data_IF_698441060803
#
_entry.id   IF_698441060803
#
_cell.length_a   1.000
_cell.length_b   1.000
_cell.length_c   1.000
_cell.angle_alpha   90.00
_cell.angle_beta   90.00
_cell.angle_gamma   90.00
#
_symmetry.space_group_name_H-M   'P 1'
#
loop_
_entity.id
_entity.type
_entity.pdbx_description
1 polymer ?
#
# COMPACT_ATOMS: atom_id res chain seq x y z
N UNK A 1 14.54 74.31 1.62
CA UNK A 1 15.68 75.12 1.87
C UNK A 1 16.86 74.25 1.48
N UNK A 2 17.62 75.02 0.70
CA UNK A 2 19.16 74.75 -0.71
C UNK A 2 20.48 74.80 0.24
N UNK A 3 21.02 73.46 0.28
CA UNK A 3 22.43 73.50 0.58
C UNK A 3 23.20 74.51 -0.66
N UNK A 4 24.61 74.76 0.35
CA UNK A 4 25.75 76.22 -0.27
C UNK A 4 26.42 74.83 -1.42
N UNK A 5 26.95 74.90 -2.30
CA UNK A 5 27.83 73.54 -3.30
C UNK A 5 28.72 73.53 -2.09
N UNK A 6 28.55 72.13 -2.16
CA UNK A 6 30.01 71.08 -1.32
C UNK A 6 29.24 70.63 -0.03
N UNK A 7 27.80 70.96 0.35
CA UNK A 7 26.77 70.32 1.46
C UNK A 7 25.63 69.94 1.03
N UNK A 8 25.75 68.73 1.72
CA UNK A 8 24.33 67.73 1.47
C UNK A 8 22.92 68.20 2.64
N UNK A 9 21.82 68.42 1.96
CA UNK A 9 20.60 68.25 3.04
C UNK A 9 20.84 67.01 3.84
N UNK A 10 20.57 66.82 5.42
CA UNK A 10 20.12 66.08 6.00
C UNK A 10 18.08 66.29 6.44
N UNK A 11 17.77 65.12 5.80
CA UNK A 11 16.45 65.75 5.79
C UNK A 11 16.06 65.75 7.58
N UNK A 12 16.28 64.45 8.32
CA UNK A 12 15.93 64.30 9.53
C UNK A 12 16.64 65.40 10.64
N UNK A 13 17.83 66.06 10.48
CA UNK A 13 17.78 67.03 11.45
C UNK A 13 17.95 68.55 10.89
N UNK A 14 17.01 68.28 9.25
CA UNK A 14 17.07 69.66 8.42
C UNK A 14 18.47 70.95 8.24
N UNK A 15 19.75 69.92 8.26
CA UNK A 15 20.68 71.06 8.61
C UNK A 15 22.42 70.38 7.24
N UNK A 16 22.64 71.22 6.75
CA UNK A 16 23.84 71.13 5.88
C UNK A 16 24.86 70.60 6.33
N UNK A 17 25.06 69.59 5.80
CA UNK A 17 26.69 68.61 6.09
C UNK A 17 27.25 68.15 4.92
N UNK A 18 28.82 68.11 5.35
CA UNK A 18 29.66 67.81 4.69
C UNK A 18 29.65 65.87 3.85
N UNK A 19 29.50 65.25 4.44
CA UNK A 19 28.78 63.89 4.05
C UNK A 19 27.74 63.09 4.98
N UNK A 20 27.46 62.03 4.44
CA UNK A 20 25.98 61.68 5.39
C UNK A 20 26.78 60.98 6.66
N UNK A 21 26.22 61.05 7.77
CA UNK A 21 26.63 60.19 8.72
C UNK A 21 25.86 58.39 8.75
N UNK A 22 27.00 57.52 9.48
CA UNK A 22 26.62 56.29 9.58
C UNK A 22 24.66 56.45 9.72
N UNK A 23 24.13 55.12 8.85
CA UNK A 23 22.79 54.82 8.68
C UNK A 23 22.18 55.65 7.46
N UNK A 24 22.82 56.39 6.97
CA UNK A 24 22.32 57.33 5.47
C UNK A 24 23.49 57.57 4.43
N UNK A 25 23.44 57.71 3.38
CA UNK A 25 23.82 57.62 1.71
C UNK A 25 23.12 59.09 1.14
N UNK A 26 24.49 58.89 0.09
CA UNK A 26 24.34 60.45 -0.66
C UNK A 26 23.42 59.51 -1.99
N UNK A 27 22.03 60.53 -2.14
CA UNK A 27 21.42 60.57 -3.13
C UNK A 27 21.83 61.60 -4.41
N UNK A 28 22.33 60.73 -4.90
CA UNK A 28 23.12 61.94 -5.75
C UNK A 28 22.35 62.39 -7.28
N UNK A 29 21.38 62.37 -6.58
CA UNK A 29 20.48 62.74 -8.28
C UNK A 29 19.66 64.21 -7.35
N UNK A 30 19.45 64.44 -5.95
CA UNK A 30 18.70 65.05 -5.25
C UNK A 30 19.64 65.67 -4.11
N UNK A 31 21.01 65.21 -4.16
CA UNK A 31 22.02 66.02 -3.49
C UNK A 31 21.72 65.81 -1.65
N UNK A 32 21.32 64.73 -1.31
CA UNK A 32 20.46 65.17 0.09
C UNK A 32 20.87 63.54 0.62
N UNK A 33 20.78 63.44 2.13
CA UNK A 33 21.52 62.13 2.72
C UNK A 33 20.35 61.53 3.09
N UNK A 34 20.09 60.16 2.80
CA UNK A 34 18.76 59.60 3.19
C UNK A 34 19.30 58.29 4.10
N UNK A 35 17.89 57.92 4.56
CA UNK A 35 18.30 56.78 5.28
C UNK A 35 18.64 55.37 4.71
N UNK A 36 19.45 54.51 5.21
CA UNK A 36 19.80 53.61 4.72
C UNK A 36 18.53 52.29 4.92
N UNK A 37 18.31 51.06 4.66
CA UNK A 37 17.33 49.99 4.72
C UNK A 37 17.80 49.39 6.19
N UNK A 38 16.61 49.05 7.18
CA UNK A 38 17.10 48.91 8.43
C UNK A 38 17.79 47.64 8.50
N UNK A 39 18.35 47.70 9.78
CA UNK A 39 19.48 46.73 10.18
C UNK A 39 20.66 46.81 9.11
N UNK A 40 21.23 47.96 8.45
CA UNK A 40 22.51 48.46 8.06
C UNK A 40 23.13 50.09 8.79
N UNK A 41 24.53 49.28 8.91
CA UNK A 41 25.29 50.45 9.99
C UNK A 41 25.18 51.77 8.55
N UNK A 42 25.80 50.97 7.88
CA UNK A 42 26.76 51.87 6.69
C UNK A 42 26.02 51.25 4.75
N UNK A 43 25.50 52.06 4.21
CA UNK A 43 25.08 51.78 2.73
C UNK A 43 25.79 52.58 1.83
N UNK A 44 25.52 52.31 0.33
CA UNK A 44 25.74 52.59 -1.05
C UNK A 44 24.50 53.43 -1.33
N UNK A 45 23.56 52.61 -1.48
CA UNK A 45 22.34 52.79 -1.64
C UNK A 45 21.06 51.87 -0.39
N UNK A 46 20.01 52.18 -0.78
CA UNK A 46 18.45 51.86 0.09
C UNK A 46 19.12 50.64 0.31
N UNK A 47 19.20 49.68 -0.34
CA UNK A 47 19.26 48.27 -0.06
C UNK A 47 20.39 47.59 -0.32
N UNK A 48 21.45 48.15 -0.60
CA UNK A 48 22.99 47.98 -0.62
C UNK A 48 23.78 48.33 0.59
N UNK A 49 23.98 47.68 1.70
CA UNK A 49 24.55 47.90 2.68
C UNK A 49 26.42 47.47 2.75
N UNK A 50 26.51 48.03 3.56
CA UNK A 50 28.64 47.65 3.47
C UNK A 50 28.86 47.46 4.76
N UNK A 51 27.94 47.73 5.61
CA UNK A 51 28.42 47.56 7.33
C UNK A 51 27.21 47.12 7.92
N UNK A 52 27.16 46.18 9.37
CA UNK A 52 26.00 46.30 9.88
C UNK A 52 26.19 46.17 11.13
N UNK A 53 24.59 46.66 11.60
CA UNK A 53 24.19 46.99 12.95
C UNK A 53 24.90 45.78 13.74
N UNK A 54 24.95 45.94 14.94
CA UNK A 54 25.78 44.97 16.18
C UNK A 54 25.08 43.96 16.14
N UNK A 55 25.07 42.39 15.86
CA UNK A 55 24.34 41.48 15.65
C UNK A 55 23.96 40.90 14.60
N UNK A 56 24.46 41.53 13.38
CA UNK A 56 24.03 41.27 12.63
C UNK A 56 25.74 40.73 11.58
N UNK A 57 25.19 40.28 10.29
CA UNK A 57 26.19 39.90 9.41
C UNK A 57 26.14 40.31 7.74
N UNK A 58 27.03 40.81 7.48
CA UNK A 58 26.74 41.04 5.51
C UNK A 58 26.46 39.90 4.97
N UNK A 59 25.65 39.44 4.56
CA UNK A 59 25.41 38.11 3.46
C UNK A 59 25.51 39.26 1.38
N UNK A 60 26.26 39.00 1.24
CA UNK A 60 26.39 40.09 0.05
C UNK A 60 26.06 41.37 0.06
N UNK A 61 24.90 42.25 0.09
CA UNK A 61 24.65 43.36 0.35
C UNK A 61 23.48 43.62 1.40
N UNK A 62 23.10 42.69 1.80
CA UNK A 62 22.09 42.69 3.11
C UNK A 62 22.61 42.22 4.01
N UNK A 63 22.21 43.05 5.87
CA UNK A 63 22.02 42.38 6.83
C UNK A 63 21.43 41.75 7.11
N UNK A 64 21.65 40.48 7.60
CA UNK A 64 20.59 39.16 8.40
C UNK A 64 21.65 38.81 9.75
N UNK A 65 20.53 38.29 10.51
CA UNK A 65 21.12 38.06 12.11
C UNK A 65 21.35 36.41 11.34
N UNK A 66 22.71 36.01 11.91
CA UNK A 66 23.46 34.94 11.88
C UNK A 66 23.49 34.47 13.56
N UNK A 67 22.76 33.72 13.25
CA UNK A 67 22.72 32.47 14.75
C UNK A 67 24.20 31.00 14.80
N UNK A 68 24.44 31.15 16.35
CA UNK A 68 25.40 29.72 15.84
C UNK A 68 24.99 28.82 14.99
N UNK A 69 26.23 27.91 14.80
CA UNK A 69 26.03 26.75 14.20
C UNK A 69 24.97 25.67 15.25
N UNK A 70 24.02 24.95 14.67
CA UNK A 70 22.77 24.30 15.72
C UNK A 70 21.46 25.17 16.12
N UNK A 71 21.89 26.66 15.77
CA UNK A 71 20.62 27.15 15.77
C UNK A 71 19.98 27.89 14.74
N UNK A 72 18.75 27.93 14.79
CA UNK A 72 17.67 28.90 13.93
C UNK A 72 17.07 30.10 14.41
N UNK A 73 17.11 31.45 13.28
CA UNK A 73 16.35 32.43 14.05
C UNK A 73 14.92 32.30 13.90
N UNK A 74 14.46 32.49 14.93
CA UNK A 74 12.58 32.43 15.05
C UNK A 74 11.83 34.01 14.51
N UNK A 75 12.82 35.16 14.26
CA UNK A 75 12.35 35.85 13.92
C UNK A 75 12.27 37.34 15.25
N UNK A 76 12.72 36.87 16.75
CA UNK A 76 12.93 37.61 17.95
C UNK A 76 14.65 37.11 18.01
N UNK A 77 14.41 35.36 18.47
CA UNK A 77 16.05 35.14 18.74
C UNK A 77 16.42 33.71 17.89
N UNK A 78 17.56 33.64 18.72
CA UNK A 78 18.18 32.54 18.01
C UNK A 78 17.92 31.47 18.97
N UNK A 79 17.07 30.25 18.23
CA UNK A 79 16.57 28.78 19.15
C UNK A 79 17.63 27.62 18.52
N UNK A 80 17.65 26.84 19.67
CA UNK A 80 18.19 24.98 18.95
C UNK A 80 17.14 24.75 17.79
N UNK A 81 18.01 23.81 17.01
CA UNK A 81 17.70 22.68 15.81
C UNK A 81 17.16 21.89 16.85
N UNK A 82 16.19 21.07 15.91
CA UNK A 82 15.86 19.63 16.09
C UNK A 82 17.49 18.80 16.64
N UNK A 83 17.33 17.95 17.81
CA UNK A 83 18.68 17.11 17.61
C UNK A 83 18.86 16.37 16.85
N UNK A 84 18.35 15.95 15.45
CA UNK A 84 18.60 15.61 14.60
C UNK A 84 19.12 16.02 13.79
N UNK A 85 19.20 17.88 13.74
CA UNK A 85 20.00 18.76 12.17
C UNK A 85 21.11 19.33 13.24
N UNK A 86 21.92 19.16 12.28
CA UNK A 86 23.13 20.28 12.46
C UNK A 86 22.93 21.14 12.26
N UNK A 87 22.45 21.63 11.29
CA UNK A 87 21.78 22.80 10.97
C UNK A 87 20.67 22.76 10.50
N UNK A 88 19.84 24.02 10.68
CA UNK A 88 18.59 23.93 10.28
C UNK A 88 17.56 25.55 9.68
N UNK A 89 16.55 25.36 9.11
CA UNK A 89 15.60 26.48 8.31
C UNK A 89 14.75 26.90 9.26
N UNK A 90 14.58 26.09 10.58
CA UNK A 90 13.45 26.19 11.41
C UNK A 90 13.18 25.08 12.65
N UNK A 91 12.88 25.67 13.88
CA UNK A 91 12.57 24.68 14.98
C UNK A 91 12.40 22.85 14.83
N UNK A 92 11.38 22.68 13.50
CA UNK A 92 11.10 21.50 13.38
C UNK A 92 11.96 20.77 12.64
N UNK A 93 11.39 19.05 12.76
CA UNK A 93 12.12 18.16 12.51
C UNK A 93 12.10 17.91 10.83
N UNK A 94 11.65 19.09 10.42
CA UNK A 94 11.36 18.41 8.89
C UNK A 94 12.15 19.58 8.04
N UNK A 95 12.56 20.58 9.10
CA UNK A 95 13.07 22.20 8.82
C UNK A 95 15.23 21.53 8.72
N UNK A 96 15.33 20.65 8.62
CA UNK A 96 16.99 20.03 9.25
C UNK A 96 17.59 20.84 6.92
N UNK A 97 18.97 21.34 7.39
CA UNK A 97 19.37 21.63 6.15
C UNK A 97 20.47 20.77 6.21
N UNK A 98 21.31 20.14 7.03
CA UNK A 98 22.29 19.14 7.56
C UNK A 98 22.26 18.82 8.59
N UNK A 99 22.56 16.76 8.85
CA UNK A 99 22.05 16.73 9.70
C UNK A 99 23.56 16.14 10.28
N UNK A 100 22.59 16.20 11.97
CA UNK A 100 24.34 15.41 12.59
C UNK A 100 24.89 13.65 12.03
N UNK A 101 25.88 13.82 12.76
CA UNK A 101 26.46 12.68 12.69
C UNK A 101 26.04 11.40 12.85
N UNK A 102 25.43 10.87 12.17
CA UNK A 102 24.98 9.36 12.60
C UNK A 102 23.16 9.36 11.52
N UNK A 103 23.15 10.28 11.40
CA UNK A 103 21.74 10.70 10.67
C UNK A 103 22.04 10.75 9.37
N UNK A 104 20.94 10.65 8.27
CA UNK A 104 20.78 10.62 6.68
C UNK A 104 19.88 11.60 6.79
N UNK A 105 19.75 12.41 5.77
CA UNK A 105 18.79 13.32 5.01
C UNK A 105 18.26 12.71 3.89
N UNK A 106 16.90 13.14 4.44
CA UNK A 106 15.62 12.34 3.57
C UNK A 106 14.73 13.41 3.91
N UNK A 107 14.33 14.35 2.85
CA UNK A 107 12.98 15.21 2.33
C UNK A 107 13.34 16.30 3.36
N UNK A 108 14.39 16.84 4.12
CA UNK A 108 14.21 17.92 4.86
C UNK A 108 14.57 17.70 6.44
N UNK A 109 14.34 16.25 6.37
CA UNK A 109 14.79 15.69 7.87
C UNK A 109 15.69 14.57 8.20
N UNK A 110 16.29 14.59 9.12
CA UNK A 110 17.01 13.62 8.94
C UNK A 110 16.63 12.39 9.83
N UNK A 111 16.90 11.46 9.86
CA UNK A 111 16.64 10.43 9.71
C UNK A 111 17.98 9.45 10.60
N UNK A 112 17.64 8.02 10.88
CA UNK A 112 18.60 7.12 11.20
C UNK A 112 18.59 6.04 10.27
N UNK A 113 17.68 5.80 9.76
CA UNK A 113 17.44 4.81 8.57
C UNK A 113 16.55 5.02 7.70
N UNK A 114 17.01 5.07 6.55
CA UNK A 114 16.07 5.27 5.55
C UNK A 114 14.72 4.75 5.61
N UNK A 115 13.35 5.55 5.33
CA UNK A 115 12.13 5.04 5.46
C UNK A 115 11.36 4.29 4.34
N UNK A 116 10.87 3.51 4.40
CA UNK A 116 10.01 2.61 3.14
C UNK A 116 9.70 3.51 2.05
N UNK A 117 10.66 2.84 0.80
CA UNK A 117 10.52 3.65 -0.09
C UNK A 117 11.42 4.68 -0.77
N UNK A 118 12.58 5.11 0.29
CA UNK A 118 13.60 5.06 0.13
C UNK A 118 14.98 4.36 0.29
N UNK A 119 15.71 4.54 -0.43
CA UNK A 119 17.32 3.61 -0.36
C UNK A 119 18.17 4.53 0.15
N UNK A 120 19.44 4.10 0.95
CA UNK A 120 20.36 4.61 1.32
C UNK A 120 21.58 4.96 -0.19
N UNK A 121 21.46 6.52 -0.44
CA UNK A 121 22.72 6.52 -1.15
C UNK A 121 24.18 6.39 -0.88
N UNK A 122 25.09 5.49 -1.33
CA UNK A 122 26.62 5.48 -1.20
C UNK A 122 27.15 6.87 -2.07
N UNK A 123 26.62 7.67 -2.87
CA UNK A 123 27.21 8.46 -3.56
C UNK A 123 27.83 10.05 -2.20
N UNK A 124 29.23 10.12 -2.61
CA UNK A 124 30.02 11.06 -1.96
C UNK A 124 29.72 12.32 -2.27
N UNK A 125 29.13 12.43 -3.52
CA UNK A 125 28.95 13.80 -4.23
C UNK A 125 28.16 14.59 -3.03
N UNK A 126 27.42 14.80 -2.48
CA UNK A 126 27.06 15.63 -1.44
C UNK A 126 27.72 16.25 -0.48
N UNK A 127 27.97 15.66 0.14
CA UNK A 127 29.44 15.70 1.52
C UNK A 127 28.45 14.90 2.55
N UNK A 128 27.49 14.41 2.24
CA UNK A 128 26.49 13.76 3.33
C UNK A 128 25.65 12.82 2.63
N UNK A 129 25.73 11.40 3.79
CA UNK A 129 24.88 10.14 3.31
C UNK A 129 23.20 10.56 3.49
N UNK A 130 22.59 10.05 2.75
CA UNK A 130 21.08 11.04 2.15
C UNK A 130 20.65 9.39 1.18
N UNK A 131 19.02 9.75 2.06
CA UNK A 131 18.25 8.82 1.99
C UNK A 131 17.74 9.15 0.26
N UNK A 132 17.01 8.50 -0.56
CA UNK A 132 16.88 8.63 -1.96
C UNK A 132 15.92 7.97 -2.44
N UNK A 133 14.03 8.46 -2.48
CA UNK A 133 13.57 7.36 -3.01
C UNK A 133 13.62 7.01 -4.34
N UNK A 134 12.98 5.59 -4.27
CA UNK A 134 12.86 4.51 -4.95
C UNK A 134 12.46 4.83 -6.45
N UNK A 135 12.89 4.46 -7.43
CA UNK A 135 12.03 4.57 -8.97
C UNK A 135 10.44 3.88 -8.57
N UNK A 136 9.80 4.79 -8.79
CA UNK A 136 8.09 4.54 -9.03
C UNK A 136 7.82 3.14 -9.48
N UNK A 137 8.22 2.40 -10.39
CA UNK A 137 8.24 0.98 -10.41
C UNK A 137 7.93 0.30 -8.92
N UNK A 138 8.95 0.71 -8.50
CA UNK A 138 8.79 -0.17 -7.02
C UNK A 138 8.26 0.19 -5.80
N UNK A 139 7.88 -0.38 -4.60
CA UNK A 139 7.82 -0.08 -3.35
C UNK A 139 8.90 -0.41 -2.53
N UNK A 140 9.44 -1.18 -2.55
CA UNK A 140 11.22 -0.75 -1.91
C UNK A 140 12.26 -1.28 -3.28
N UNK A 141 13.26 -0.77 -2.74
CA UNK A 141 14.13 -1.16 -3.80
C UNK A 141 16.04 -0.63 -2.99
N UNK A 142 17.05 -1.49 -3.18
CA UNK A 142 18.41 -1.32 -3.06
C UNK A 142 19.01 -0.20 -3.18
N UNK A 143 18.86 0.51 -4.10
CA UNK A 143 19.29 1.43 -5.33
C UNK A 143 18.89 2.10 -6.35
N UNK A 144 19.67 3.00 -7.16
CA UNK A 144 18.66 3.76 -8.10
C UNK A 144 18.44 2.89 -9.29
N UNK A 145 17.17 3.61 -9.62
CA UNK A 145 16.20 3.14 -10.81
C UNK A 145 15.62 1.86 -10.94
N UNK A 146 14.81 1.43 -12.42
CA UNK A 146 14.04 -0.01 -12.05
C UNK A 146 14.43 -0.86 -11.75
N UNK A 147 15.65 -1.71 -11.79
CA UNK A 147 16.33 -2.46 -11.66
C UNK A 147 17.36 -2.82 -10.95
N UNK A 148 16.42 -1.85 -9.53
CA UNK A 148 17.06 -2.36 -8.23
C UNK A 148 15.82 -2.40 -7.03
N UNK A 149 14.77 -2.64 -7.59
CA UNK A 149 13.74 -2.90 -6.84
C UNK A 149 13.77 -4.50 -5.45
N UNK A 150 13.19 -4.29 -4.50
CA UNK A 150 13.01 -5.67 -3.52
C UNK A 150 11.85 -5.40 -3.52
N UNK A 151 10.58 -4.54 -3.87
CA UNK A 151 9.19 -5.41 -3.53
C UNK A 151 8.76 -4.78 -4.20
N UNK A 152 7.46 -5.07 -4.96
CA UNK A 152 7.17 -4.69 -6.45
C UNK A 152 5.56 -3.86 -5.83
N UNK A 153 4.84 -3.03 -6.59
CA UNK A 153 3.58 -2.95 -6.18
C UNK A 153 2.37 -4.36 -6.19
N UNK A 154 1.26 -4.31 -6.02
CA UNK A 154 0.18 -5.21 -6.26
C UNK A 154 0.05 -5.22 -7.57
N UNK A 155 0.05 -7.02 -8.32
CA UNK A 155 -0.34 -7.02 -9.65
C UNK A 155 1.03 -7.33 -10.20
N UNK A 156 2.39 -6.91 -9.44
CA UNK A 156 3.67 -7.26 -10.35
C UNK A 156 4.64 -8.24 -9.81
N UNK A 157 5.30 -9.26 -10.57
CA UNK A 157 6.18 -9.98 -9.56
C UNK A 157 7.44 -9.58 -9.84
N UNK A 158 8.57 -9.44 -9.04
CA UNK A 158 9.96 -9.70 -8.88
C UNK A 158 10.83 -10.11 -9.31
N UNK A 159 11.40 -10.03 -10.36
CA UNK A 159 12.35 -10.51 -11.68
C UNK A 159 13.58 -9.82 -11.01
N UNK A 160 14.42 -10.59 -11.27
CA UNK A 160 15.97 -10.01 -11.05
C UNK A 160 16.09 -8.55 -10.66
N UNK A 161 15.36 -7.86 -9.87
CA UNK A 161 15.24 -6.60 -9.44
C UNK A 161 14.58 -5.89 -10.07
N UNK A 162 13.94 -6.34 -11.57
CA UNK A 162 12.82 -5.08 -12.12
C UNK A 162 11.38 -5.93 -11.47
N UNK A 163 9.93 -5.00 -11.40
CA UNK A 163 8.95 -5.09 -10.92
C UNK A 163 8.36 -5.27 -12.91
N UNK A 164 7.82 -6.85 -12.85
CA UNK A 164 7.48 -7.08 -14.21
C UNK A 164 6.42 -7.25 -13.95
N UNK A 165 5.12 -7.05 -14.89
CA UNK A 165 3.46 -7.22 -14.68
C UNK A 165 3.71 -9.23 -14.84
N UNK A 166 3.21 -9.35 -13.99
CA UNK A 166 2.93 -11.11 -13.45
C UNK A 166 1.86 -11.57 -14.99
N UNK A 167 2.37 -12.42 -15.09
CA UNK A 167 1.59 -13.01 -16.56
C UNK A 167 0.26 -13.37 -15.79
N UNK A 168 -0.63 -12.92 -16.79
CA UNK A 168 -2.17 -12.75 -16.62
C UNK A 168 -2.42 -13.69 -17.25
N UNK A 169 -2.89 -14.65 -16.60
CA UNK A 169 -3.96 -15.71 -17.16
C UNK A 169 -5.30 -15.39 -17.61
N UNK A 170 -5.63 -16.24 -18.39
CA UNK A 170 -7.10 -15.95 -18.83
C UNK A 170 -8.18 -16.62 -17.55
N UNK A 171 -9.32 -16.55 -17.48
CA UNK A 171 -10.38 -17.14 -17.01
C UNK A 171 -10.61 -18.36 -17.11
N UNK A 172 -10.68 -19.15 -16.26
CA UNK A 172 -10.14 -20.85 -16.49
C UNK A 172 -8.57 -21.10 -16.89
N UNK A 173 -7.81 -19.99 -16.29
CA UNK A 173 -6.43 -21.08 -16.52
C UNK A 173 -5.48 -20.15 -15.39
N UNK A 174 -4.45 -20.91 -15.15
CA UNK A 174 -3.24 -20.83 -14.07
C UNK A 174 -2.34 -20.76 -14.46
N UNK A 175 -1.26 -19.98 -13.53
CA UNK A 175 0.63 -19.72 -13.97
C UNK A 175 0.84 -21.16 -13.48
N UNK A 176 1.70 -22.09 -14.22
CA UNK A 176 2.32 -23.20 -13.97
C UNK A 176 3.35 -22.90 -13.12
N UNK A 177 3.91 -23.35 -12.52
CA UNK A 177 4.82 -23.12 -11.41
C UNK A 177 6.35 -22.61 -11.63
N UNK A 178 6.62 -24.33 -12.91
CA UNK A 178 7.94 -24.44 -13.37
C UNK A 178 8.03 -24.03 -14.73
N UNK A 179 7.36 -23.12 -15.44
CA UNK A 179 7.08 -22.82 -16.84
C UNK A 179 6.71 -21.25 -17.27
N UNK A 180 6.01 -20.89 -16.30
CA UNK A 180 5.72 -19.27 -16.36
C UNK A 180 4.62 -19.20 -17.52
N UNK A 181 4.37 -20.55 -17.85
CA UNK A 181 2.95 -20.14 -19.07
C UNK A 181 1.76 -20.85 -18.18
N UNK A 182 0.41 -20.11 -18.61
CA UNK A 182 -0.59 -20.48 -18.76
C UNK A 182 -1.27 -22.01 -18.58
N UNK A 183 -1.71 -22.44 -17.21
CA UNK A 183 -2.17 -23.83 -17.93
C UNK A 183 -3.85 -23.86 -17.94
N UNK A 184 -4.51 -25.01 -18.20
CA UNK A 184 -5.56 -24.59 -18.23
C UNK A 184 -6.08 -25.52 -17.36
N UNK A 185 -7.43 -25.05 -16.36
CA UNK A 185 -8.24 -25.30 -15.33
C UNK A 185 -8.91 -26.98 -15.69
N UNK A 186 -8.67 -27.64 -14.74
CA UNK A 186 -9.62 -29.23 -15.49
C UNK A 186 -10.91 -29.27 -16.30
N UNK A 187 -11.59 -29.82 -16.87
CA UNK A 187 -12.42 -30.11 -17.31
C UNK A 187 -14.09 -29.74 -16.73
N UNK A 188 -14.58 -28.94 -17.07
CA UNK A 188 -16.09 -28.60 -16.31
C UNK A 188 -15.20 -27.19 -15.18
N UNK A 189 -14.30 -26.78 -15.23
CA UNK A 189 -14.10 -25.77 -13.91
C UNK A 189 -14.15 -24.66 -14.75
N UNK A 190 -14.69 -23.67 -13.78
CA UNK A 190 -14.95 -22.46 -14.40
C UNK A 190 -13.78 -21.76 -13.90
N UNK A 191 -13.18 -21.93 -12.52
CA UNK A 191 -12.32 -21.09 -11.81
C UNK A 191 -11.61 -22.49 -10.96
N UNK A 192 -9.98 -22.59 -11.09
CA UNK A 192 -9.82 -23.73 -10.20
C UNK A 192 -8.76 -22.96 -9.06
N UNK A 193 -7.94 -23.54 -8.49
CA UNK A 193 -7.10 -23.19 -7.49
C UNK A 193 -5.89 -22.88 -8.30
N UNK A 194 -5.24 -21.84 -7.68
CA UNK A 194 -3.92 -21.43 -8.55
C UNK A 194 -2.49 -22.46 -8.12
N UNK A 195 -2.63 -22.78 -6.90
CA UNK A 195 -1.61 -24.12 -6.96
C UNK A 195 -2.06 -25.63 -7.31
N UNK A 196 -3.11 -26.32 -7.97
CA UNK A 196 -3.59 -27.27 -8.53
C UNK A 196 -4.89 -26.80 -9.31
N UNK A 197 -4.60 -27.06 -10.73
CA UNK A 197 -5.82 -27.06 -11.27
C UNK A 197 -6.69 -27.69 -11.76
N UNK A 198 -6.71 -28.40 -10.85
CA UNK A 198 -7.61 -29.71 -10.80
C UNK A 198 -8.65 -29.46 -9.48
N UNK A 199 -8.35 -28.66 -8.90
CA UNK A 199 -9.15 -28.59 -7.49
C UNK A 199 -10.33 -27.36 -8.34
N UNK A 200 -11.54 -27.96 -8.64
CA UNK A 200 -12.26 -26.35 -9.03
C UNK A 200 -12.48 -25.52 -8.18
N UNK A 201 -13.22 -24.08 -7.82
CA UNK A 201 -13.52 -23.66 -7.15
C UNK A 201 -14.90 -23.06 -7.43
N UNK A 202 -15.12 -23.01 -8.49
CA UNK A 202 -16.46 -22.49 -9.47
C UNK A 202 -16.44 -23.98 -11.03
N UNK A 203 -17.78 -24.00 -10.78
CA UNK A 203 -17.91 -24.94 -12.15
C UNK A 203 -18.73 -23.91 -13.26
N UNK A 204 -18.33 -24.78 -14.46
CA UNK A 204 -19.15 -23.88 -15.70
C UNK A 204 -20.69 -24.96 -15.64
N UNK A 205 -21.49 -23.84 -16.64
CA UNK A 205 -22.90 -24.22 -16.62
C UNK A 205 -22.87 -25.52 -17.45
N UNK A 206 -24.10 -26.29 -16.36
CA UNK A 206 -24.42 -27.60 -17.00
C UNK A 206 -23.68 -28.50 -15.57
N UNK A 207 -22.38 -28.28 -14.90
CA UNK A 207 -21.32 -29.16 -14.26
C UNK A 207 -22.16 -29.21 -13.13
N UNK A 208 -21.85 -30.03 -12.07
CA UNK A 208 -22.24 -30.30 -10.97
C UNK A 208 -21.09 -30.47 -10.07
N UNK A 209 -21.11 -29.44 -8.88
CA UNK A 209 -20.13 -29.68 -8.13
C UNK A 209 -20.22 -30.35 -6.79
N UNK A 210 -19.14 -31.45 -7.16
CA UNK A 210 -18.74 -32.77 -6.09
C UNK A 210 -17.50 -32.28 -5.05
N UNK A 211 -17.28 -32.48 -3.50
CA UNK A 211 -16.31 -31.95 -3.08
C UNK A 211 -15.56 -30.75 -3.69
N UNK A 212 -14.84 -30.72 -4.58
CA UNK A 212 -13.93 -29.54 -5.34
C UNK A 212 -13.52 -30.08 -6.53
N UNK A 213 -14.60 -31.38 -7.53
CA UNK A 213 -14.60 -31.30 -8.49
C UNK A 213 -15.81 -31.62 -9.35
N UNK A 214 -16.17 -30.66 -10.68
CA UNK A 214 -17.14 -30.80 -11.63
C UNK A 214 -17.77 -31.64 -12.06
N UNK A 215 -18.70 -32.41 -12.48
CA UNK A 215 -18.89 -33.06 -13.21
C UNK A 215 -19.85 -33.13 -13.79
N UNK A 216 -20.27 -33.77 -15.03
CA UNK A 216 -21.27 -33.47 -16.11
C UNK A 216 -22.62 -34.75 -15.27
N UNK A 217 -21.61 -35.95 -15.29
CA UNK A 217 -22.37 -37.12 -14.53
C UNK A 217 -21.94 -37.35 -12.68
N UNK A 218 -23.33 -36.89 -12.10
CA UNK A 218 -22.49 -37.13 -10.68
C UNK A 218 -22.39 -38.95 -10.17
N UNK A 219 -21.49 -39.06 -9.35
CA UNK A 219 -20.56 -39.78 -9.01
C UNK A 219 -21.43 -40.44 -8.07
N UNK A 220 -21.08 -42.23 -8.41
CA UNK A 220 -22.35 -42.98 -7.31
C UNK A 220 -22.42 -42.89 -6.16
N UNK A 221 -23.71 -43.10 -5.81
CA UNK A 221 -24.56 -42.78 -4.74
C UNK A 221 -24.77 -41.45 -4.38
N UNK A 222 -24.63 -40.56 -5.31
CA UNK A 222 -24.87 -39.47 -5.43
C UNK A 222 -25.90 -38.99 -7.00
N UNK A 223 -26.53 -38.12 -6.13
CA UNK A 223 -27.92 -37.28 -7.36
C UNK A 223 -28.19 -35.72 -7.12
N UNK A 224 -28.04 -35.95 -9.00
CA UNK A 224 -28.36 -33.70 -8.98
C UNK A 224 -28.86 -33.43 -8.34
N UNK A 225 -28.56 -31.99 -7.88
CA UNK A 225 -29.48 -30.80 -7.65
C UNK A 225 -29.40 -29.97 -8.47
N UNK A 226 -30.31 -29.88 -9.31
CA UNK A 226 -30.38 -28.54 -9.78
C UNK A 226 -30.85 -27.21 -9.28
N UNK A 227 -31.02 -26.80 -8.05
CA UNK A 227 -31.13 -25.89 -7.42
C UNK A 227 -29.65 -25.52 -6.97
N UNK A 228 -29.00 -26.54 -6.50
CA UNK A 228 -27.63 -25.92 -5.73
C UNK A 228 -26.68 -26.07 -6.62
N UNK A 229 -26.84 -26.53 -8.05
CA UNK A 229 -26.00 -26.87 -8.74
C UNK A 229 -24.46 -28.09 -8.44
N UNK A 230 -24.82 -29.33 -7.05
CA UNK A 230 -24.36 -29.72 -6.71
C UNK A 230 -24.65 -31.55 -6.67
N UNK A 231 -23.53 -32.04 -6.60
CA UNK A 231 -24.23 -33.86 -6.40
C UNK A 231 -24.35 -34.06 -4.61
N UNK A 232 -25.63 -34.69 -4.36
CA UNK A 232 -25.75 -34.36 -2.94
C UNK A 232 -25.63 -35.94 -2.91
N UNK A 233 -25.16 -36.56 -1.56
CA UNK A 233 -24.98 -37.48 -1.38
C UNK A 233 -26.48 -38.56 -0.84
N UNK A 234 -26.43 -39.50 -1.25
CA UNK A 234 -27.63 -40.95 -1.14
C UNK A 234 -27.73 -41.09 0.63
N UNK A 235 -28.64 -40.87 1.14
CA UNK A 235 -29.08 -41.59 2.24
C UNK A 235 -27.91 -42.78 2.63
N UNK A 236 -27.54 -43.08 3.55
CA UNK A 236 -26.46 -43.55 3.92
C UNK A 236 -26.84 -45.47 4.09
N UNK A 237 -28.06 -45.05 4.08
CA UNK A 237 -28.59 -47.12 3.69
C UNK A 237 -29.32 -47.34 2.55
N UNK A 238 -29.09 -46.46 1.47
CA UNK A 238 -29.45 -46.32 0.02
C UNK A 238 -28.46 -46.62 -0.76
N UNK A 239 -28.52 -47.42 -2.01
CA UNK A 239 -27.84 -48.23 -3.10
C UNK A 239 -28.29 -47.61 -4.43
N UNK A 240 -28.19 -45.91 -4.48
CA UNK A 240 -28.96 -45.04 -4.88
C UNK A 240 -29.90 -44.16 -4.80
N UNK A 241 -30.18 -42.99 -5.02
CA UNK A 241 -31.51 -42.29 -4.73
C UNK A 241 -31.76 -41.16 -5.97
N UNK A 242 -32.92 -41.01 -6.13
CA UNK A 242 -33.54 -39.82 -6.48
C UNK A 242 -34.11 -38.76 -6.01
N UNK A 243 -33.07 -37.95 -5.18
CA UNK A 243 -33.34 -36.84 -4.35
C UNK A 243 -33.72 -37.66 -3.09
N UNK A 244 -34.59 -37.77 -2.18
CA UNK A 244 -34.96 -38.17 -0.71
C UNK A 244 -35.32 -39.92 -1.04
N UNK A 245 -35.81 -40.41 -2.36
CA UNK A 245 -35.95 -41.84 -2.98
C UNK A 245 -35.11 -42.78 -3.49
N UNK A 246 -35.21 -43.18 -2.26
CA UNK A 246 -33.92 -44.75 -2.38
C UNK A 246 -34.45 -45.58 -3.31
N UNK A 247 -33.66 -45.92 -4.56
CA UNK A 247 -33.55 -47.04 -5.52
C UNK A 247 -33.30 -48.59 -5.28
N UNK A 248 -32.91 -48.63 -4.24
CA UNK A 248 -32.85 -49.73 -3.71
C UNK A 248 -31.62 -49.72 -2.14
N UNK A 249 -31.98 -50.67 -1.36
CA UNK A 249 -31.62 -50.49 -0.09
C UNK A 249 -30.19 -51.29 0.06
N UNK A 250 -29.70 -51.12 0.86
CA UNK A 250 -28.12 -51.79 1.65
C UNK A 250 -28.51 -52.64 2.40
N UNK A 251 -27.18 -53.98 2.40
CA UNK A 251 -28.38 -54.93 2.69
C UNK A 251 -28.25 -54.64 4.34
N UNK A 252 -29.09 -55.45 5.39
CA UNK A 252 -29.97 -55.25 6.48
C UNK A 252 -31.28 -53.95 6.63
N UNK A 253 -31.45 -53.29 5.17
CA UNK A 253 -32.21 -52.57 5.21
C UNK A 253 -33.79 -53.00 4.07
N UNK A 254 -34.52 -52.45 4.50
CA UNK A 254 -36.07 -53.11 3.40
C UNK A 254 -36.62 -51.65 2.73
N UNK A 255 -37.00 -51.85 1.57
CA UNK A 255 -37.71 -50.03 0.95
C UNK A 255 -38.96 -50.08 1.16
N UNK A 256 -39.30 -49.14 2.05
CA UNK A 256 -40.76 -48.55 2.47
C UNK A 256 -41.00 -47.22 2.01
N UNK A 257 -41.76 -46.92 1.05
CA UNK A 257 -41.78 -45.83 0.13
C UNK A 257 -41.37 -45.17 -0.23
N UNK A 258 -40.38 -45.53 -0.87
CA UNK A 258 -39.13 -44.88 -1.08
C UNK A 258 -38.04 -44.95 0.11
N UNK A 259 -38.61 -45.17 0.93
CA UNK A 259 -37.09 -45.06 1.96
C UNK A 259 -36.71 -46.28 2.62
N UNK A 260 -35.78 -46.41 3.07
CA UNK A 260 -34.80 -47.70 3.41
C UNK A 260 -34.72 -47.87 5.04
N UNK A 261 -35.64 -48.73 5.56
CA UNK A 261 -35.84 -49.07 6.91
C UNK A 261 -35.49 -50.13 7.61
N UNK A 262 -35.01 -50.06 8.61
CA UNK A 262 -34.40 -51.59 9.30
C UNK A 262 -35.50 -52.37 10.27
N UNK A 263 -36.88 -51.50 10.69
CA UNK A 263 -38.31 -52.34 11.01
C UNK A 263 -39.05 -51.40 9.87
N UNK A 264 -40.10 -52.66 9.33
CA UNK A 264 -40.92 -52.48 8.65
C UNK A 264 -42.38 -51.36 9.53
N UNK A 265 -42.60 -51.38 10.77
CA UNK A 265 -43.26 -51.10 11.39
C UNK A 265 -44.56 -52.08 11.82
N UNK A 266 -46.45 -51.54 12.21
CA UNK A 266 -47.37 -51.73 12.15
C UNK A 266 -47.75 -51.87 11.06
N UNK A 267 -48.66 -53.13 10.41
CA UNK A 267 -48.92 -53.34 8.96
C UNK A 267 -48.70 -53.56 7.89
N UNK A 268 -46.72 -53.84 8.13
CA UNK A 268 -46.24 -54.38 7.60
C UNK A 268 -45.28 -55.21 8.07
N UNK A 269 -44.55 -56.35 6.68
CA UNK A 269 -43.39 -57.75 7.55
C UNK A 269 -42.75 -57.15 6.45
N UNK A 270 -41.26 -57.73 6.89
CA UNK A 270 -40.11 -57.72 6.22
C UNK A 270 -39.85 -58.87 5.42
N UNK A 271 -39.68 -59.23 4.04
CA UNK A 271 -39.89 -59.74 2.79
C UNK A 271 -38.18 -59.67 2.11
N UNK A 272 -37.82 -60.88 2.45
CA UNK A 272 -36.25 -61.24 2.46
C UNK A 272 -36.22 -61.31 0.35
N UNK A 273 -37.17 -61.51 -0.01
CA UNK A 273 -37.17 -62.29 -1.39
C UNK A 273 -36.72 -60.29 -2.32
N UNK A 274 -37.80 -59.70 -2.21
CA UNK A 274 -37.99 -58.48 -2.85
C UNK A 274 -37.18 -57.51 -2.14
N UNK A 275 -36.26 -57.64 -0.65
CA UNK A 275 -35.95 -56.61 -0.15
C UNK A 275 -36.85 -55.02 0.15
N UNK A 276 -38.47 -55.42 0.67
CA UNK A 276 -39.74 -54.49 0.52
C UNK A 276 -39.92 -54.78 1.98
N UNK A 277 -40.57 -53.66 2.81
CA UNK A 277 -41.68 -53.94 3.51
C UNK A 277 -43.11 -54.14 2.77
N UNK A 278 -43.24 -55.45 2.77
CA UNK A 278 -44.88 -55.38 2.22
C UNK A 278 -45.86 -55.35 3.18
N UNK A 279 -47.50 -55.16 2.80
CA UNK A 279 -48.21 -54.87 3.41
C UNK A 279 -48.81 -56.07 3.85
N UNK A 280 -49.28 -56.22 5.16
CA UNK A 280 -50.09 -57.68 6.21
C UNK A 280 -51.07 -57.69 5.62
N UNK A 281 -52.09 -58.83 5.06
CA UNK A 281 -52.83 -58.54 4.91
C UNK A 281 -53.83 -58.67 5.85
N UNK A 282 -55.32 -57.29 5.80
CA UNK A 282 -55.96 -56.43 6.17
C UNK A 282 -56.37 -56.74 7.59
N UNK A 283 -56.80 -58.10 7.62
CA UNK A 283 -57.21 -58.89 8.86
C UNK A 283 -56.33 -58.60 10.43
N UNK A 284 -55.05 -58.18 10.04
CA UNK A 284 -54.10 -58.74 10.95
C UNK A 284 -53.46 -57.25 11.17
N UNK A 285 -52.90 -56.71 12.46
CA UNK A 285 -51.95 -55.94 12.87
C UNK A 285 -50.81 -55.68 12.75
N UNK A 286 -49.89 -57.01 13.08
CA UNK A 286 -49.00 -57.40 12.91
C UNK A 286 -48.70 -58.53 12.06
N UNK A 287 -47.84 -58.77 11.30
CA UNK A 287 -48.00 -60.37 10.38
C UNK A 287 -46.15 -60.81 10.27
N UNK A 288 -45.80 -61.63 9.45
CA UNK A 288 -44.53 -62.55 9.27
C UNK A 288 -44.37 -63.32 7.71
N UNK A 289 -45.21 -62.47 7.30
CA UNK A 289 -45.55 -62.82 5.76
C UNK A 289 -46.72 -62.65 5.14
N UNK A 290 -47.33 -62.76 4.06
CA UNK A 290 -48.25 -62.46 3.39
C UNK A 290 -49.72 -62.84 3.43
#
# INVERSE_FOLDING_TARGET
MTCKSGYYLNEVTNSCITSCPDGFYLDKSKIVCRKCSENCKTCVEFQICTECKHGLSLHGSKCAIRCEEGKYHNGRECEPCHRSCATCAGAGVDSCINCTQGYFMEDGRCVQSCSSGYYLDHSTESGYKTCKRCDASCVECSGQGDRNCTSCPSGYNLDTGVCVVGTVCKDGEVEDPDSENCIPCADGCQNCKWDDPRICMTCIQNYYMYKDHCYIYCPENTYRDEISMKCIECPSNCNGCDKDECGSCKEGFYLLGGICVNECGAGFFRDDISRECEACHRSCATCVGA
#
